data_IF_807267622419
#
_entry.id   IF_807267622419
#
_cell.length_a   1.000
_cell.length_b   1.000
_cell.length_c   1.000
_cell.angle_alpha   90.00
_cell.angle_beta   90.00
_cell.angle_gamma   90.00
#
_symmetry.space_group_name_H-M   'P 1'
#
loop_
_entity.id
_entity.type
_entity.pdbx_description
1 polymer ?
#
# COMPACT_ATOMS: atom_id res chain seq x y z
N UNK A 1 78.29 22.43 27.23
CA UNK A 1 77.35 22.51 25.83
C UNK A 1 75.76 22.65 26.49
N UNK A 2 75.06 23.21 27.04
CA UNK A 2 73.91 22.59 27.63
C UNK A 2 72.75 22.64 26.03
N UNK A 3 71.72 21.63 25.98
CA UNK A 3 70.86 21.82 25.37
C UNK A 3 69.96 22.58 26.02
N UNK A 4 69.03 23.73 25.27
CA UNK A 4 67.95 23.86 25.52
C UNK A 4 66.77 23.34 24.89
N UNK A 5 65.47 22.91 25.23
CA UNK A 5 64.52 22.22 24.76
C UNK A 5 63.30 23.37 24.60
N UNK A 6 62.95 23.37 23.57
CA UNK A 6 62.01 24.17 23.11
C UNK A 6 60.53 23.66 23.33
N UNK A 7 59.85 23.84 24.09
CA UNK A 7 58.57 23.01 24.35
C UNK A 7 57.95 24.51 23.35
N UNK A 8 57.05 23.82 22.05
CA UNK A 8 56.09 24.36 21.43
C UNK A 8 54.50 24.04 21.90
N UNK A 9 54.18 24.95 22.53
CA UNK A 9 52.74 25.17 22.90
C UNK A 9 51.13 25.52 21.94
N UNK A 10 50.79 24.03 21.27
CA UNK A 10 49.97 24.46 20.04
C UNK A 10 48.84 24.39 21.09
N UNK A 11 48.05 25.85 20.74
CA UNK A 11 47.08 26.31 21.19
C UNK A 11 46.02 25.68 20.12
N UNK A 12 45.21 24.69 20.27
CA UNK A 12 44.08 24.08 19.65
C UNK A 12 42.92 25.38 20.21
N UNK A 13 42.31 25.95 19.14
CA UNK A 13 40.78 26.59 19.57
C UNK A 13 39.66 25.97 19.04
N UNK A 14 39.27 24.90 19.68
CA UNK A 14 37.79 24.61 19.35
C UNK A 14 37.02 25.86 18.95
N UNK A 15 36.41 26.17 18.13
CA UNK A 15 35.38 26.97 17.29
C UNK A 15 34.00 25.71 17.64
N UNK A 16 33.82 25.80 18.60
CA UNK A 16 32.63 25.08 19.20
C UNK A 16 31.13 26.35 17.74
N UNK A 17 31.22 25.62 16.57
CA UNK A 17 29.79 25.90 15.30
C UNK A 17 28.85 25.45 16.34
N UNK A 18 27.86 26.48 16.75
CA UNK A 18 26.44 26.21 16.76
C UNK A 18 25.65 25.25 15.73
N UNK A 19 25.93 23.86 14.97
CA UNK A 19 25.07 23.05 14.22
C UNK A 19 23.50 23.46 15.21
N UNK A 20 23.16 24.71 14.38
CA UNK A 20 21.58 24.70 14.49
C UNK A 20 20.89 23.60 14.03
N UNK A 21 20.24 22.36 14.79
CA UNK A 21 19.35 21.62 14.36
C UNK A 21 18.45 21.87 13.87
N UNK A 22 18.44 22.25 12.51
CA UNK A 22 16.91 21.90 11.65
C UNK A 22 15.84 21.07 12.37
N UNK A 23 15.47 21.70 13.20
CA UNK A 23 13.99 20.84 14.12
C UNK A 23 13.34 20.38 12.63
N UNK A 24 13.12 19.13 12.92
CA UNK A 24 11.96 18.28 11.67
C UNK A 24 10.82 19.28 12.25
N UNK A 25 9.87 19.50 11.18
CA UNK A 25 8.87 20.43 11.30
C UNK A 25 7.77 19.28 12.01
N UNK A 26 7.52 19.67 13.14
CA UNK A 26 6.38 18.87 13.52
C UNK A 26 5.44 18.70 13.17
N UNK A 27 4.75 17.30 12.19
CA UNK A 27 3.84 17.09 11.40
C UNK A 27 2.48 17.85 12.29
N UNK A 28 2.35 18.05 11.45
CA UNK A 28 0.56 18.53 11.89
C UNK A 28 -0.68 18.19 11.15
N UNK A 29 -1.92 17.51 11.66
CA UNK A 29 -2.64 17.42 10.97
C UNK A 29 -3.86 18.62 9.65
N UNK A 30 -3.44 19.73 10.46
CA UNK A 30 -3.98 21.34 9.87
C UNK A 30 -3.07 21.33 8.56
N UNK A 31 -2.36 20.50 8.11
CA UNK A 31 -1.58 20.63 6.92
C UNK A 31 -2.23 19.62 5.75
N UNK A 32 -3.34 18.78 6.29
CA UNK A 32 -3.90 17.97 5.50
C UNK A 32 -5.33 18.54 4.63
N UNK A 33 -5.72 18.91 3.61
CA UNK A 33 -6.94 19.10 3.35
C UNK A 33 -7.82 18.34 2.55
N UNK A 34 -9.18 18.63 3.35
CA UNK A 34 -10.08 17.54 2.78
C UNK A 34 -11.21 18.29 2.17
N UNK A 35 -12.44 17.71 1.65
CA UNK A 35 -13.29 18.27 1.23
C UNK A 35 -14.51 18.81 2.23
N UNK A 36 -15.14 19.87 2.17
CA UNK A 36 -15.75 20.40 3.61
C UNK A 36 -16.96 19.46 4.41
N UNK A 37 -16.92 19.35 5.38
CA UNK A 37 -17.29 18.66 6.35
C UNK A 37 -16.36 17.11 6.70
N UNK A 38 -15.55 16.47 6.16
CA UNK A 38 -14.40 16.02 6.60
C UNK A 38 -13.63 16.58 7.77
N UNK A 39 -12.85 14.90 8.24
CA UNK A 39 -12.20 15.95 9.28
C UNK A 39 -11.07 14.59 9.66
N UNK A 40 -9.87 14.72 9.49
CA UNK A 40 -8.50 14.41 10.06
C UNK A 40 -8.29 13.65 11.10
N UNK A 41 -7.81 12.47 12.09
CA UNK A 41 -7.43 12.63 12.96
C UNK A 41 -6.67 11.32 13.13
N UNK A 42 -5.72 11.52 14.10
CA UNK A 42 -4.48 10.31 13.91
C UNK A 42 -5.68 9.34 14.94
N UNK A 43 -5.69 8.09 14.25
CA UNK A 43 -6.04 6.58 15.24
C UNK A 43 -4.82 5.94 15.97
N UNK A 44 -3.89 5.47 15.28
CA UNK A 44 -2.60 5.50 16.21
C UNK A 44 -1.43 6.08 15.70
N UNK A 45 -0.59 6.06 16.39
CA UNK A 45 0.94 6.53 16.58
C UNK A 45 1.53 5.66 17.08
N UNK A 46 2.84 5.56 16.24
CA UNK A 46 3.68 4.48 16.56
C UNK A 46 3.56 3.18 16.15
N UNK A 47 3.46 2.61 14.88
CA UNK A 47 3.29 1.96 13.85
C UNK A 47 4.33 1.73 12.83
N UNK A 48 5.28 1.60 13.39
CA UNK A 48 6.92 1.55 12.37
C UNK A 48 6.43 1.16 10.58
N UNK A 49 6.42 2.14 9.82
CA UNK A 49 6.07 1.41 8.62
C UNK A 49 4.73 1.00 8.12
N UNK A 50 3.40 1.09 8.83
CA UNK A 50 2.93 1.09 8.52
C UNK A 50 2.04 0.89 7.26
N UNK A 51 1.69 -0.69 6.71
CA UNK A 51 1.38 -1.01 5.65
C UNK A 51 -0.17 -1.40 5.53
N UNK A 52 -0.08 -2.31 4.89
CA UNK A 52 -1.58 -3.10 4.90
C UNK A 52 -2.96 -2.86 5.92
N UNK A 53 -3.64 -2.80 6.37
CA UNK A 53 -4.84 -2.98 7.26
C UNK A 53 -5.76 -4.18 7.34
N UNK A 54 -5.53 -4.57 7.65
CA UNK A 54 -7.05 -5.68 7.88
C UNK A 54 -7.87 -5.72 9.39
N UNK A 55 -8.87 -5.43 8.97
CA UNK A 55 -10.00 -5.16 9.88
C UNK A 55 -10.45 -6.77 11.03
N UNK A 56 -10.30 -6.85 11.79
CA UNK A 56 -10.52 -7.83 13.00
C UNK A 56 -11.59 -7.45 13.65
N UNK A 57 -11.75 -8.68 14.30
CA UNK A 57 -13.11 -8.31 15.74
C UNK A 57 -12.48 -7.02 16.93
N UNK A 58 -13.81 -6.61 17.61
CA UNK A 58 -13.55 -6.51 18.68
C UNK A 58 -12.40 -4.83 19.03
N UNK A 59 -12.88 -4.15 17.73
CA UNK A 59 -11.65 -2.87 17.54
C UNK A 59 -10.22 -3.38 17.01
N UNK A 60 -9.96 -4.28 16.77
CA UNK A 60 -8.62 -4.75 16.47
C UNK A 60 -8.18 -4.48 15.20
N UNK A 61 -7.48 -4.23 14.92
CA UNK A 61 -6.76 -3.76 13.17
C UNK A 61 -4.99 -4.41 13.22
N UNK A 62 -5.10 -5.52 12.35
CA UNK A 62 -3.71 -6.17 11.89
C UNK A 62 -3.35 -5.03 10.94
N UNK A 63 -2.07 -4.66 11.17
CA UNK A 63 -1.31 -4.12 10.34
C UNK A 63 0.01 -4.56 9.77
N UNK A 64 0.59 -4.85 8.51
CA UNK A 64 1.76 -4.90 8.29
C UNK A 64 2.67 -3.92 8.01
N UNK A 65 4.09 -4.10 8.10
CA UNK A 65 4.85 -3.44 7.41
C UNK A 65 5.89 -3.93 6.12
N UNK A 66 6.90 -3.36 6.12
CA UNK A 66 7.65 -3.50 4.94
C UNK A 66 8.64 -3.80 5.74
N UNK A 67 9.66 -2.30 5.75
CA UNK A 67 11.13 -2.30 6.26
C UNK A 67 11.19 -2.74 7.34
N UNK A 68 10.40 -2.11 8.64
CA UNK A 68 10.25 -2.65 9.79
C UNK A 68 10.14 -4.20 10.07
N UNK A 69 9.95 -5.07 9.15
CA UNK A 69 10.06 -6.67 9.29
C UNK A 69 9.22 -7.20 10.64
N UNK A 70 7.69 -6.42 10.78
CA UNK A 70 6.60 -6.34 11.58
C UNK A 70 5.36 -6.66 11.59
N UNK A 71 4.42 -7.40 12.40
CA UNK A 71 3.27 -7.22 12.13
C UNK A 71 2.73 -6.66 13.26
N UNK A 72 2.07 -5.79 13.43
CA UNK A 72 0.90 -5.23 14.37
C UNK A 72 -0.34 -5.39 14.75
N UNK A 73 -1.02 -5.43 16.15
CA UNK A 73 -2.20 -5.29 16.40
C UNK A 73 -2.38 -3.73 16.76
N UNK A 74 -2.98 -3.24 16.40
CA UNK A 74 -3.31 -1.84 16.88
C UNK A 74 -4.94 -2.05 17.81
N UNK A 75 -5.17 -1.31 18.57
CA UNK A 75 -6.43 -2.30 19.52
C UNK A 75 -6.74 -1.04 19.87
N UNK A 76 -8.73 -0.56 19.46
CA UNK A 76 -9.36 0.47 19.86
C UNK A 76 -10.03 -0.25 21.26
N UNK A 77 -10.01 -0.17 22.64
CA UNK A 77 -10.42 -1.33 23.35
C UNK A 77 -11.86 -0.35 24.04
N UNK A 78 -12.08 0.93 23.84
CA UNK A 78 -13.20 1.71 24.17
C UNK A 78 -14.14 2.36 22.99
N UNK A 79 -13.93 2.03 22.05
CA UNK A 79 -14.61 2.50 20.53
C UNK A 79 -14.98 4.06 20.14
N UNK A 80 -14.00 4.94 20.78
CA UNK A 80 -13.52 6.38 20.82
C UNK A 80 -12.82 6.30 19.17
N UNK A 81 -12.51 5.64 18.21
CA UNK A 81 -11.59 5.96 17.41
C UNK A 81 -9.81 6.06 17.41
N UNK A 82 -9.80 6.07 18.38
CA UNK A 82 -8.07 6.14 18.46
C UNK A 82 -7.94 4.88 19.37
N UNK A 83 -6.80 4.40 18.85
CA UNK A 83 -5.86 3.04 19.46
C UNK A 83 -5.79 3.03 20.75
N UNK A 84 -5.77 2.39 22.01
CA UNK A 84 -5.20 2.13 22.93
C UNK A 84 -4.05 1.76 23.37
N UNK A 85 -3.58 0.58 22.25
CA UNK A 85 -2.57 -0.13 22.42
C UNK A 85 -1.83 -0.62 21.19
N UNK A 86 -0.90 -0.68 21.08
CA UNK A 86 -0.23 -1.63 19.69
C UNK A 86 0.83 -2.16 20.49
N UNK A 87 0.45 -3.00 20.09
CA UNK A 87 0.98 -4.49 20.27
C UNK A 87 1.98 -5.50 18.91
N UNK A 88 3.21 -5.17 18.82
CA UNK A 88 4.00 -6.34 18.34
C UNK A 88 3.37 -7.71 18.12
N UNK A 89 2.86 -8.55 17.16
CA UNK A 89 1.99 -9.85 17.25
C UNK A 89 3.63 -10.30 16.21
N UNK A 90 4.42 -10.03 16.21
CA UNK A 90 5.26 -10.62 15.10
C UNK A 90 6.68 -9.75 14.81
N UNK A 91 7.47 -11.01 14.28
CA UNK A 91 9.08 -9.38 14.14
C UNK A 91 10.04 -10.37 13.41
N UNK A 92 11.13 -9.94 12.84
CA UNK A 92 11.92 -10.47 11.97
C UNK A 92 11.65 -10.79 10.71
N UNK A 93 10.06 -10.82 10.16
CA UNK A 93 9.56 -11.42 9.00
C UNK A 93 10.34 -10.59 8.01
N UNK A 94 10.14 -11.14 6.24
CA UNK A 94 10.99 -10.52 5.47
C UNK A 94 9.89 -9.65 4.68
N UNK A 95 10.06 -8.48 5.42
CA UNK A 95 8.67 -7.42 4.14
C UNK A 95 7.06 -7.76 4.67
N UNK A 96 6.56 -8.26 5.54
CA UNK A 96 5.38 -8.86 5.63
C UNK A 96 4.24 -7.63 5.62
N UNK A 97 4.25 -7.20 4.25
CA UNK A 97 3.85 -5.81 4.07
C UNK A 97 1.87 -6.29 3.67
N UNK A 98 1.59 -7.68 3.08
CA UNK A 98 0.54 -7.46 3.43
C UNK A 98 -0.44 -8.61 4.92
N UNK A 99 -1.47 -8.48 5.11
CA UNK A 99 -2.15 -9.36 6.41
C UNK A 99 -3.76 -9.31 5.81
N UNK A 100 -4.63 -10.28 6.10
CA UNK A 100 -6.01 -10.72 6.26
C UNK A 100 -6.29 -11.64 7.22
N UNK A 101 -7.27 -10.77 7.47
CA UNK A 101 -8.16 -11.49 9.16
C UNK A 101 -9.29 -12.55 8.44
N UNK A 102 -9.01 -14.00 9.10
CA UNK A 102 -10.16 -14.46 8.40
C UNK A 102 -10.49 -16.15 9.38
N UNK A 103 -11.42 -16.32 9.98
CA UNK A 103 -12.15 -17.49 10.95
C UNK A 103 -11.46 -17.55 12.23
N UNK A 104 -10.76 -16.60 12.73
CA UNK A 104 -10.06 -16.68 13.81
C UNK A 104 -8.33 -16.53 13.95
N UNK A 105 -8.09 -16.45 12.38
CA UNK A 105 -6.88 -16.65 11.86
C UNK A 105 -6.48 -15.40 11.23
N UNK A 106 -4.75 -15.02 11.41
CA UNK A 106 -4.32 -13.97 10.80
C UNK A 106 -3.07 -14.29 9.85
N UNK A 107 -3.20 -13.97 8.86
CA UNK A 107 -2.42 -14.25 7.48
C UNK A 107 -2.05 -13.48 6.79
N UNK A 108 -0.03 -13.80 6.91
CA UNK A 108 0.62 -12.76 6.90
C UNK A 108 1.62 -13.30 5.40
N UNK A 109 1.66 -12.22 4.63
CA UNK A 109 2.63 -12.94 3.17
C UNK A 109 3.81 -11.52 3.45
N UNK A 110 4.63 -12.91 3.29
CA UNK A 110 6.06 -12.04 3.15
C UNK A 110 6.41 -12.48 1.40
N UNK A 111 7.91 -11.83 1.17
CA UNK A 111 8.19 -11.70 -0.42
C UNK A 111 7.37 -13.14 -0.92
N UNK A 112 8.51 -14.39 0.11
CA UNK A 112 8.64 -15.67 -0.56
C UNK A 112 7.18 -16.56 -0.52
N UNK A 113 6.28 -16.13 0.92
CA UNK A 113 5.65 -17.13 1.28
C UNK A 113 4.20 -16.55 2.33
N UNK A 114 3.13 -17.42 2.24
CA UNK A 114 2.29 -17.07 3.20
C UNK A 114 2.41 -17.70 4.74
N UNK A 115 2.19 -17.03 5.31
CA UNK A 115 2.12 -17.84 6.94
C UNK A 115 0.79 -17.23 7.34
N UNK A 116 0.33 -17.68 8.74
CA UNK A 116 -1.00 -17.91 9.70
C UNK A 116 -0.78 -17.85 10.91
N UNK A 117 -1.19 -17.45 11.88
CA UNK A 117 -1.21 -17.47 13.17
C UNK A 117 -2.73 -17.95 13.38
N UNK A 118 -3.09 -19.04 13.82
CA UNK A 118 -4.20 -19.69 14.15
C UNK A 118 -4.84 -19.22 15.45
N UNK A 119 -6.33 -18.60 15.63
CA UNK A 119 -6.61 -18.21 16.51
C UNK A 119 -6.29 -16.77 17.14
N UNK A 120 -5.50 -16.00 16.36
CA UNK A 120 -4.35 -14.97 16.79
C UNK A 120 -5.69 -14.06 18.16
N UNK A 121 -6.49 -13.72 17.82
CA UNK A 121 -7.44 -13.00 19.09
C UNK A 121 -7.52 -13.47 20.53
N UNK A 122 -6.92 -15.19 20.42
CA UNK A 122 -6.87 -15.54 21.92
C UNK A 122 -5.50 -15.18 22.50
N UNK A 123 -4.28 -14.76 22.01
CA UNK A 123 -3.70 -14.71 22.65
C UNK A 123 -2.50 -13.78 21.28
N UNK A 124 -2.98 -12.21 21.60
CA UNK A 124 -2.77 -11.00 21.17
C UNK A 124 -0.94 -11.03 21.10
N UNK A 125 -0.85 -11.09 22.48
CA UNK A 125 0.56 -10.37 23.36
C UNK A 125 1.46 -11.48 23.34
N UNK A 126 0.73 -12.44 22.99
CA UNK A 126 2.41 -13.58 22.97
C UNK A 126 1.36 -14.86 21.70
N UNK A 127 1.88 -14.76 20.66
CA UNK A 127 0.63 -15.34 18.89
C UNK A 127 1.50 -16.75 19.24
N UNK A 128 1.19 -17.80 19.03
CA UNK A 128 2.37 -19.29 19.06
C UNK A 128 2.79 -18.83 17.59
N UNK A 129 3.64 -20.02 17.29
CA UNK A 129 4.72 -19.77 15.72
C UNK A 129 3.48 -20.00 14.83
N UNK A 130 4.12 -19.26 13.27
CA UNK A 130 2.80 -19.30 12.69
C UNK A 130 2.77 -20.77 11.88
N UNK A 131 2.18 -21.03 11.06
CA UNK A 131 1.89 -22.17 10.48
C UNK A 131 2.38 -21.61 8.85
N UNK A 132 3.28 -22.95 8.28
CA UNK A 132 3.33 -21.67 6.50
C UNK A 132 2.25 -23.10 6.09
N UNK A 133 1.38 -21.73 5.25
CA UNK A 133 0.09 -21.95 4.25
C UNK A 133 0.67 -22.51 2.92
N UNK A 134 1.28 -21.25 2.16
CA UNK A 134 2.43 -21.77 1.16
C UNK A 134 3.71 -20.83 1.11
N UNK A 135 4.97 -21.62 0.58
CA UNK A 135 6.53 -21.15 0.41
C UNK A 135 6.46 -21.36 -0.96
N UNK A 136 5.49 -20.98 -2.05
CA UNK A 136 6.10 -21.60 -3.34
C UNK A 136 6.16 -20.30 -4.27
N UNK A 137 6.23 -19.40 -3.50
CA UNK A 137 5.88 -17.82 -4.47
C UNK A 137 7.89 -17.30 -4.23
N UNK A 138 7.95 -16.86 -6.06
CA UNK A 138 9.32 -16.24 -6.30
C UNK A 138 9.64 -15.71 -4.98
N UNK A 139 11.19 -15.81 -4.96
CA UNK A 139 11.80 -14.77 -3.61
C UNK A 139 12.39 -13.49 -3.98
N UNK A 140 11.89 -12.98 -5.29
CA UNK A 140 12.69 -11.54 -5.78
C UNK A 140 11.95 -10.30 -5.00
N UNK A 141 13.08 -9.31 -4.28
CA UNK A 141 12.67 -8.43 -3.47
C UNK A 141 12.02 -7.70 -4.17
N UNK A 142 12.59 -7.42 -5.47
CA UNK A 142 11.98 -6.31 -6.63
C UNK A 142 9.96 -6.60 -6.67
N UNK A 143 9.28 -5.88 -6.20
CA UNK A 143 7.68 -5.59 -6.24
C UNK A 143 7.43 -7.45 -5.50
N UNK A 144 8.45 -7.48 -4.47
CA UNK A 144 8.17 -8.79 -3.92
C UNK A 144 7.42 -8.79 -2.84
N UNK A 145 7.02 -7.61 -2.04
CA UNK A 145 6.02 -7.43 -0.89
C UNK A 145 4.87 -7.71 -1.53
N UNK A 146 3.57 -8.27 -0.45
CA UNK A 146 2.29 -8.82 -1.35
C UNK A 146 1.44 -7.94 -0.60
N UNK A 147 0.37 -7.25 -0.96
CA UNK A 147 -1.06 -7.63 -0.49
C UNK A 147 -1.78 -8.72 -0.26
N UNK A 148 -2.19 -8.78 0.62
CA UNK A 148 -3.30 -10.25 0.45
C UNK A 148 -4.86 -9.71 1.30
N UNK A 149 -5.48 -10.45 0.73
CA UNK A 149 -7.01 -10.07 0.47
C UNK A 149 -7.72 -11.53 0.68
N UNK A 150 -8.65 -11.86 1.56
CA UNK A 150 -9.98 -12.98 0.89
C UNK A 150 -10.72 -12.22 -0.25
N UNK A 151 -10.87 -12.97 -1.04
CA UNK A 151 -12.13 -12.81 -2.44
C UNK A 151 -13.54 -13.35 -1.61
N UNK A 152 -14.94 -12.73 -2.52
CA UNK A 152 -15.80 -13.41 -2.40
C UNK A 152 -15.75 -14.90 -2.86
N UNK A 153 -14.71 -15.55 -3.13
CA UNK A 153 -14.76 -17.17 -3.98
C UNK A 153 -14.12 -17.69 -2.37
N UNK A 154 -14.06 -16.93 -1.11
CA UNK A 154 -13.54 -17.58 -0.08
C UNK A 154 -11.64 -17.87 -0.13
N UNK A 155 -11.20 -17.51 -1.36
CA UNK A 155 -9.86 -17.48 -1.74
C UNK A 155 -9.05 -16.56 -1.19
N UNK A 156 -7.57 -17.01 -0.92
CA UNK A 156 -6.55 -15.74 -0.77
C UNK A 156 -6.42 -15.51 -1.82
N UNK A 157 -5.93 -14.12 -2.56
CA UNK A 157 -5.48 -13.24 -3.14
C UNK A 157 -3.91 -12.80 -3.42
N UNK A 158 -3.28 -13.17 -4.16
CA UNK A 158 -1.72 -13.04 -3.42
C UNK A 158 -1.03 -12.25 -5.20
N UNK A 159 -0.91 -11.03 -5.10
CA UNK A 159 -0.13 -10.51 -6.63
C UNK A 159 1.73 -10.78 -6.20
N UNK A 160 2.27 -11.34 -7.34
CA UNK A 160 3.32 -11.45 -7.33
C UNK A 160 3.95 -10.43 -8.76
N UNK A 161 4.55 -9.45 -7.84
CA UNK A 161 4.83 -8.11 -9.35
C UNK A 161 5.84 -8.98 -10.13
N UNK A 162 6.22 -8.10 -10.88
CA UNK A 162 7.67 -8.52 -11.98
C UNK A 162 8.77 -7.87 -11.08
N UNK A 163 9.53 -8.81 -11.57
CA UNK A 163 10.92 -8.79 -10.81
C UNK A 163 11.91 -7.86 -11.67
N UNK A 164 11.66 -6.66 -12.19
CA UNK A 164 12.11 -5.88 -13.19
C UNK A 164 11.40 -4.41 -13.22
N UNK A 165 12.41 -3.79 -13.90
CA UNK A 165 11.23 -2.40 -14.17
C UNK A 165 10.47 -2.96 -15.13
N UNK A 166 11.02 -3.75 -16.59
CA UNK A 166 10.16 -3.80 -17.42
C UNK A 166 11.14 -5.30 -18.42
N UNK A 167 10.38 -6.42 -18.21
CA UNK A 167 11.22 -7.56 -18.81
C UNK A 167 10.04 -8.77 -18.95
N UNK A 168 10.81 -9.53 -20.09
CA UNK A 168 9.96 -10.91 -20.07
C UNK A 168 10.70 -11.74 -19.06
N UNK A 169 9.57 -12.54 -18.39
CA UNK A 169 9.77 -13.81 -17.56
C UNK A 169 9.69 -14.73 -18.14
N UNK A 170 10.73 -16.13 -17.56
CA UNK A 170 10.68 -17.70 -18.04
C UNK A 170 9.36 -18.29 -16.98
N UNK A 171 9.62 -17.52 -16.02
CA UNK A 171 8.75 -18.14 -14.57
C UNK A 171 7.64 -17.16 -14.64
N UNK A 172 5.88 -17.64 -14.86
CA UNK A 172 4.48 -17.49 -15.27
C UNK A 172 3.89 -17.11 -14.06
N UNK A 173 4.53 -16.93 -13.39
CA UNK A 173 4.17 -16.63 -11.76
C UNK A 173 4.36 -15.23 -11.64
N UNK A 174 5.64 -14.39 -11.70
CA UNK A 174 5.81 -12.66 -12.26
C UNK A 174 4.72 -12.43 -13.32
N UNK A 175 4.32 -10.93 -12.46
CA UNK A 175 3.50 -10.27 -12.92
C UNK A 175 2.29 -10.62 -13.10
N UNK A 176 1.71 -11.15 -11.87
CA UNK A 176 0.12 -11.86 -11.77
C UNK A 176 -0.35 -11.28 -10.72
N UNK A 177 -1.98 -11.46 -10.59
CA UNK A 177 -2.58 -11.96 -9.34
C UNK A 177 -2.84 -13.59 -9.20
N UNK A 178 -2.10 -13.94 -7.90
CA UNK A 178 -2.77 -15.57 -7.85
C UNK A 178 -3.69 -15.80 -6.97
N UNK A 179 -4.22 -16.66 -6.87
CA UNK A 179 -5.44 -17.00 -6.25
C UNK A 179 -4.92 -18.25 -5.39
N UNK A 180 -5.49 -18.86 -3.95
CA UNK A 180 -5.70 -20.11 -3.35
C UNK A 180 -6.47 -20.52 -2.31
N UNK A 181 -6.76 -21.48 -1.99
CA UNK A 181 -7.46 -21.85 -0.93
C UNK A 181 -7.01 -21.45 0.24
N UNK A 182 -7.51 -21.54 1.48
CA UNK A 182 -7.05 -20.71 2.86
C UNK A 182 -5.87 -21.47 3.27
N UNK A 183 -6.22 -22.63 3.33
CA UNK A 183 -5.10 -23.84 3.35
C UNK A 183 -3.86 -23.66 2.15
N UNK A 184 -3.80 -23.05 1.33
CA UNK A 184 -2.54 -23.18 0.65
C UNK A 184 -2.45 -23.94 -0.72
N UNK A 185 -3.51 -24.86 -0.71
CA UNK A 185 -3.79 -25.74 -1.81
C UNK A 185 -4.45 -25.18 -2.93
N UNK A 186 -4.39 -25.21 -4.33
CA UNK A 186 -4.70 -24.96 -5.16
C UNK A 186 -4.72 -23.57 -5.89
N UNK A 187 -3.25 -23.37 -5.72
CA UNK A 187 -2.55 -21.97 -6.25
C UNK A 187 -2.53 -21.58 -7.42
N UNK A 188 -3.07 -21.06 -8.22
CA UNK A 188 -3.51 -20.79 -9.52
C UNK A 188 -3.56 -18.95 -10.11
N UNK A 189 -3.12 -18.91 -11.37
CA UNK A 189 -3.04 -17.37 -11.77
C UNK A 189 -4.35 -17.18 -11.71
N UNK A 190 -4.83 -15.87 -11.24
CA UNK A 190 -6.27 -15.14 -11.99
C UNK A 190 -6.06 -14.44 -12.47
N UNK A 191 -5.33 -12.69 -12.67
CA UNK A 191 -4.72 -12.00 -13.59
C UNK A 191 -3.68 -12.27 -13.91
N UNK A 192 -3.06 -11.52 -15.45
CA UNK A 192 -1.58 -12.20 -15.91
C UNK A 192 -1.23 -10.33 -16.54
N UNK A 193 0.14 -9.71 -16.76
CA UNK A 193 0.02 -8.94 -17.17
C UNK A 193 -0.24 -7.66 -15.92
N UNK A 194 0.44 -8.05 -14.92
CA UNK A 194 0.19 -7.16 -13.93
C UNK A 194 1.26 -6.52 -13.13
N UNK A 195 1.78 -5.23 -13.19
CA UNK A 195 3.42 -5.09 -13.18
C UNK A 195 3.79 -4.99 -11.52
N UNK A 196 2.99 -4.68 -10.87
CA UNK A 196 3.47 -3.80 -9.34
C UNK A 196 1.86 -3.62 -8.34
N UNK A 197 1.20 -4.30 -8.12
CA UNK A 197 -0.37 -4.45 -7.39
C UNK A 197 0.35 -4.10 -6.51
N UNK A 198 -0.64 -3.44 -5.35
CA UNK A 198 -0.04 -3.48 -4.12
C UNK A 198 -2.16 -2.90 -3.44
N UNK A 199 -2.82 -2.96 -4.17
CA UNK A 199 -4.12 -2.90 -3.85
C UNK A 199 -4.93 -3.30 -4.61
N UNK A 200 -6.21 -3.89 -4.30
CA UNK A 200 -7.71 -4.95 -4.41
C UNK A 200 -8.50 -5.17 -3.62
N UNK A 201 -9.41 -4.75 -4.32
CA UNK A 201 -10.98 -5.01 -3.63
C UNK A 201 -12.10 -5.49 -4.78
N UNK A 202 -13.06 -6.31 -4.10
CA UNK A 202 -14.04 -6.48 -5.31
C UNK A 202 -15.88 -5.60 -5.13
N UNK A 203 -15.82 -5.08 -6.08
CA UNK A 203 -16.97 -4.68 -6.56
C UNK A 203 -17.92 -5.26 -5.59
N UNK A 204 -18.64 -4.15 -4.75
CA UNK A 204 -19.65 -4.74 -3.69
C UNK A 204 -20.82 -5.71 -3.67
N UNK A 205 -21.18 -5.21 -5.70
CA UNK A 205 -22.52 -5.99 -5.73
C UNK A 205 -22.38 -7.06 -6.82
N UNK A 206 -20.80 -6.97 -7.87
CA UNK A 206 -20.45 -7.84 -8.54
C UNK A 206 -19.90 -9.15 -8.68
N UNK A 207 -19.16 -8.77 -7.11
CA UNK A 207 -18.05 -9.21 -6.80
C UNK A 207 -16.63 -9.20 -7.55
N UNK A 208 -17.02 -8.67 -8.20
CA UNK A 208 -15.45 -8.63 -9.26
C UNK A 208 -14.36 -8.14 -8.72
N UNK A 209 -12.89 -8.82 -9.22
CA UNK A 209 -12.14 -7.70 -8.58
C UNK A 209 -11.18 -6.16 -9.20
N UNK A 210 -11.06 -5.60 -8.60
CA UNK A 210 -10.59 -4.27 -8.66
C UNK A 210 -9.08 -4.39 -8.15
N UNK A 211 -8.43 -3.34 -8.57
CA UNK A 211 -7.08 -3.04 -8.39
C UNK A 211 -6.11 -2.20 -9.49
N UNK A 212 -5.15 -1.70 -8.41
CA UNK A 212 -4.21 -0.62 -8.89
C UNK A 212 -3.30 -1.61 -9.09
N UNK A 213 -2.21 -0.70 -10.12
CA UNK A 213 -0.71 -1.08 -10.87
C UNK A 213 -0.35 0.35 -10.78
N UNK A 214 0.81 -0.10 -10.78
CA UNK A 214 2.35 0.54 -10.66
C UNK A 214 2.33 0.32 -12.40
N UNK A 215 3.10 2.09 -12.79
CA UNK A 215 3.52 1.62 -13.98
C UNK A 215 4.89 1.61 -14.48
N UNK A 216 5.62 1.70 -15.41
CA UNK A 216 6.89 0.99 -15.40
C UNK A 216 7.65 2.78 -15.13
N UNK A 217 8.64 2.74 -14.55
CA UNK A 217 10.08 3.91 -14.66
C UNK A 217 10.63 4.04 -15.90
N UNK A 218 11.04 5.53 -15.86
CA UNK A 218 11.77 6.26 -17.11
C UNK A 218 11.32 6.10 -18.38
N UNK A 219 10.26 6.35 -18.75
CA UNK A 219 9.69 6.94 -19.30
C UNK A 219 9.70 8.38 -19.57
N UNK A 220 10.02 8.97 -18.64
CA UNK A 220 9.87 10.69 -18.61
C UNK A 220 8.79 10.83 -17.52
N UNK A 221 8.56 12.25 -17.15
CA UNK A 221 7.79 12.75 -16.33
C UNK A 221 6.21 12.08 -16.02
N UNK A 222 5.69 12.18 -17.14
CA UNK A 222 4.21 12.12 -17.58
C UNK A 222 3.60 11.13 -18.38
N UNK A 223 4.71 10.22 -18.06
CA UNK A 223 4.24 8.29 -18.70
C UNK A 223 4.81 7.51 -17.82
N UNK A 224 4.69 6.06 -17.71
CA UNK A 224 3.26 6.23 -18.66
C UNK A 224 2.50 6.17 -16.91
N UNK A 225 1.02 6.54 -17.24
CA UNK A 225 -0.08 6.23 -16.29
C UNK A 225 0.37 5.51 -15.14
N UNK A 226 -0.13 5.26 -13.70
CA UNK A 226 -0.66 4.19 -13.41
C UNK A 226 -2.50 4.19 -13.61
N UNK A 227 -2.70 2.28 -13.07
CA UNK A 227 -3.91 1.92 -13.65
C UNK A 227 -4.55 1.54 -12.31
N UNK A 228 -6.12 1.90 -12.84
CA UNK A 228 -7.21 1.17 -11.71
C UNK A 228 -7.61 0.47 -13.14
N UNK A 229 -7.61 -1.51 -12.34
CA UNK A 229 -7.99 -2.48 -13.64
C UNK A 229 -9.35 -2.57 -12.88
N UNK A 230 -9.93 -3.32 -13.93
CA UNK A 230 -11.23 -4.09 -13.52
C UNK A 230 -11.28 -5.94 -14.29
N UNK A 231 -10.81 -7.08 -13.15
CA UNK A 231 -11.42 -8.06 -13.95
C UNK A 231 -12.69 -8.46 -13.48
N UNK A 232 -12.93 -8.98 -15.21
CA UNK A 232 -14.26 -9.45 -15.07
C UNK A 232 -14.65 -11.03 -14.69
N UNK A 233 -13.21 -11.66 -15.35
CA UNK A 233 -12.89 -12.75 -15.06
C UNK A 233 -11.68 -13.57 -15.22
N UNK A 234 -11.58 -14.79 -13.95
CA UNK A 234 -9.99 -15.13 -14.59
C UNK A 234 -9.44 -15.37 -15.81
N UNK A 235 -8.38 -14.94 -15.59
CA UNK A 235 -7.12 -15.45 -17.15
C UNK A 235 -6.99 -14.35 -17.72
N UNK A 236 -7.63 -12.99 -17.69
CA UNK A 236 -7.57 -12.17 -18.29
C UNK A 236 -5.79 -11.45 -18.36
N UNK A 237 -5.96 -10.71 -19.12
CA UNK A 237 -4.02 -10.25 -19.18
C UNK A 237 -4.14 -8.81 -19.53
N UNK A 238 -3.43 -7.99 -18.57
CA UNK A 238 -3.89 -6.18 -18.47
C UNK A 238 -2.56 -5.69 -19.06
N UNK A 239 -1.52 -6.03 -19.98
CA UNK A 239 -0.48 -5.47 -20.55
C UNK A 239 0.35 -5.72 -20.60
N UNK A 240 1.19 -5.41 -19.05
CA UNK A 240 2.60 -5.57 -19.08
C UNK A 240 3.38 -7.08 -19.55
N UNK A 241 4.09 -7.07 -20.00
CA UNK A 241 5.21 -5.80 -20.54
C UNK A 241 5.28 -4.97 -21.45
N UNK A 242 3.91 -5.67 -22.06
CA UNK A 242 3.54 -5.12 -23.92
C UNK A 242 2.89 -3.42 -24.06
N UNK A 243 2.27 -3.60 -23.10
CA UNK A 243 1.08 -2.08 -22.89
C UNK A 243 1.33 -1.88 -21.86
N UNK A 244 1.01 -0.36 -21.39
CA UNK A 244 0.80 0.65 -20.43
C UNK A 244 -0.08 1.62 -20.44
N UNK A 245 -0.62 1.70 -19.59
CA UNK A 245 -2.14 2.71 -20.00
C UNK A 245 -2.91 2.02 -20.89
N UNK A 246 -3.88 2.91 -21.68
CA UNK A 246 -4.91 2.57 -22.61
C UNK A 246 -4.29 2.04 -23.99
N UNK A 247 -2.96 2.88 -24.07
CA UNK A 247 -2.80 2.26 -25.43
C UNK A 247 -1.13 2.48 -25.72
N UNK A 248 -0.10 2.82 -24.86
CA UNK A 248 0.84 2.90 -25.04
C UNK A 248 1.47 2.18 -24.72
N UNK A 249 2.08 1.43 -26.29
CA UNK A 249 3.09 0.26 -25.98
C UNK A 249 4.54 0.55 -25.79
N UNK A 250 4.79 -0.43 -25.04
CA UNK A 250 6.66 -0.29 -24.68
C UNK A 250 7.41 -0.13 -25.65
N UNK A 251 8.36 0.92 -25.66
CA UNK A 251 9.64 0.84 -26.69
C UNK A 251 10.15 -0.46 -26.82
N UNK A 252 10.23 -1.26 -25.90
CA UNK A 252 11.20 -2.86 -26.52
C UNK A 252 10.27 -3.64 -26.67
N UNK A 253 9.43 -3.97 -25.98
CA UNK A 253 8.32 -4.89 -26.03
C UNK A 253 7.04 -4.82 -26.68
N UNK A 254 6.35 -3.83 -26.96
CA UNK A 254 5.18 -3.32 -27.75
C UNK A 254 5.10 -4.05 -28.62
N UNK A 255 5.80 -4.25 -29.60
CA UNK A 255 6.24 -5.07 -31.08
C UNK A 255 6.25 -6.90 -30.84
N UNK A 256 6.74 -7.02 -29.71
CA UNK A 256 5.89 -8.62 -29.42
C UNK A 256 4.85 -9.35 -28.77
N UNK A 257 3.80 -7.50 -28.95
CA UNK A 257 2.50 -8.11 -28.28
C UNK A 257 2.17 -9.47 -28.79
N UNK A 258 1.32 -10.86 -28.10
CA UNK A 258 0.53 -11.19 -28.61
C UNK A 258 -0.76 -10.55 -29.76
N UNK A 259 -1.24 -11.35 -30.74
CA UNK A 259 -2.31 -10.39 -31.46
C UNK A 259 -3.61 -10.57 -30.23
N UNK A 260 -3.99 -11.44 -28.87
CA UNK A 260 -4.80 -11.51 -28.28
C UNK A 260 -4.90 -10.14 -27.28
N UNK A 261 -5.91 -9.99 -27.86
CA UNK A 261 -6.61 -8.89 -26.76
C UNK A 261 -6.47 -8.27 -25.26
N UNK A 262 -5.31 -7.78 -24.40
CA UNK A 262 -5.41 -7.12 -23.49
C UNK A 262 -6.00 -6.29 -23.28
N UNK A 263 -6.35 -6.54 -21.71
CA UNK A 263 -7.78 -5.49 -20.89
C UNK A 263 -6.96 -4.32 -20.75
N UNK A 264 -7.52 -3.13 -21.47
CA UNK A 264 -7.14 -2.04 -20.91
C UNK A 264 -7.67 -1.47 -19.49
N UNK A 265 -6.84 -0.32 -18.72
CA UNK A 265 -7.39 0.26 -17.37
C UNK A 265 -8.68 0.75 -17.94
N UNK A 266 -9.73 0.91 -16.87
CA UNK A 266 -10.61 1.35 -16.28
C UNK A 266 -10.67 3.22 -16.49
N UNK A 267 -9.51 3.36 -15.37
CA UNK A 267 -9.22 4.43 -15.44
C UNK A 267 -8.06 4.48 -15.32
N UNK A 268 -7.08 5.26 -16.01
CA UNK A 268 -5.24 6.17 -15.98
C UNK A 268 -5.80 6.95 -14.78
N UNK A 269 -4.39 6.44 -13.75
CA UNK A 269 -4.23 7.50 -12.81
C UNK A 269 -3.29 8.06 -13.24
N UNK A 270 -2.33 8.87 -12.45
CA UNK A 270 -1.44 10.22 -12.48
C UNK A 270 -0.39 9.26 -12.81
N UNK A 271 0.78 9.85 -14.02
CA UNK A 271 2.12 9.05 -13.54
C UNK A 271 2.87 9.20 -12.77
N UNK A 272 3.31 7.77 -12.62
CA UNK A 272 4.41 7.53 -11.27
C UNK A 272 3.51 8.22 -9.85
N UNK A 273 2.50 8.41 -9.81
CA UNK A 273 1.73 8.53 -8.53
C UNK A 273 1.85 7.37 -7.51
N UNK A 274 1.93 6.09 -7.60
CA UNK A 274 2.58 4.90 -6.58
C UNK A 274 1.08 4.30 -6.37
N UNK A 275 -0.05 4.64 -7.02
CA UNK A 275 -1.26 3.87 -6.62
C UNK A 275 -1.10 2.33 -5.79
N UNK A 276 -1.34 2.56 -4.76
CA UNK A 276 -1.17 1.54 -3.50
C UNK A 276 -2.46 0.56 -3.52
N UNK A 277 -2.91 0.83 -1.85
CA UNK A 277 -4.26 0.65 -1.42
C UNK A 277 -5.28 1.26 -1.85
N UNK A 278 -6.38 0.46 -2.06
CA UNK A 278 -7.67 1.17 -2.69
C UNK A 278 -8.86 0.60 -2.28
N UNK A 279 -9.81 0.66 -1.88
CA UNK A 279 -10.95 0.24 -1.41
C UNK A 279 -12.17 1.01 -1.77
N UNK A 280 -13.46 0.18 -2.14
CA UNK A 280 -14.88 0.43 -2.72
C UNK A 280 -15.22 1.09 -0.82
N UNK A 281 -15.89 2.13 -1.17
CA UNK A 281 -16.28 2.54 0.19
C UNK A 281 -17.93 2.19 0.29
N UNK A 282 -17.59 1.20 1.48
CA UNK A 282 -19.01 0.51 1.48
C UNK A 282 -19.61 0.84 3.11
N UNK A 283 -19.25 2.15 3.32
CA UNK A 283 -19.83 2.77 4.95
C UNK A 283 -20.63 3.91 4.20
N UNK A 284 -21.45 4.16 5.39
CA UNK A 284 -23.11 5.07 4.76
C UNK A 284 -22.26 6.58 5.80
N UNK A 285 -21.58 6.57 6.44
CA UNK A 285 -21.16 7.98 7.02
C UNK A 285 -20.73 9.22 5.76
N UNK A 286 -20.22 8.75 4.70
CA UNK A 286 -19.56 9.96 4.14
C UNK A 286 -21.10 10.10 2.75
N UNK A 287 -20.82 11.20 2.84
CA UNK A 287 -22.16 11.77 1.49
C UNK A 287 -22.80 10.77 0.67
N UNK A 288 -23.88 10.62 -0.24
CA UNK A 288 -24.45 9.95 -1.22
C UNK A 288 -23.62 9.83 -2.70
N UNK A 289 -22.96 10.82 -2.97
CA UNK A 289 -21.78 10.63 -3.77
C UNK A 289 -20.53 9.58 -3.84
N UNK A 290 -20.24 9.76 -2.47
CA UNK A 290 -19.18 8.63 -2.35
C UNK A 290 -19.24 7.17 -2.13
N UNK A 291 -20.68 6.85 -2.10
CA UNK A 291 -21.43 5.37 -1.75
C UNK A 291 -20.96 4.11 -3.25
N UNK A 292 -20.47 3.79 -2.78
CA UNK A 292 -19.63 2.43 -3.79
C UNK A 292 -18.77 3.05 -4.82
N UNK A 293 -18.12 4.60 -4.75
CA UNK A 293 -16.81 4.98 -5.08
C UNK A 293 -15.47 3.95 -4.61
N UNK A 294 -14.54 4.55 -5.52
CA UNK A 294 -13.26 3.51 -5.45
C UNK A 294 -12.21 4.95 -4.34
N UNK A 295 -11.67 4.66 -3.21
CA UNK A 295 -10.88 5.78 -3.05
C UNK A 295 -9.63 4.89 -2.97
N UNK A 296 -8.31 5.72 -3.46
CA UNK A 296 -7.04 5.18 -3.85
C UNK A 296 -5.87 6.09 -2.94
N UNK A 297 -5.16 4.90 -2.50
CA UNK A 297 -4.32 5.79 -1.47
C UNK A 297 -2.95 6.02 -2.55
N UNK A 298 -2.44 7.13 -3.00
CA UNK A 298 -1.35 7.41 -4.16
C UNK A 298 0.20 8.04 -3.27
N UNK A 299 0.60 7.15 -3.06
CA UNK A 299 1.89 6.67 -2.16
C UNK A 299 2.80 8.22 -2.33
N UNK A 300 3.04 8.17 -3.62
CA UNK A 300 3.87 9.22 -4.21
C UNK A 300 4.96 8.98 -5.33
N UNK A 301 5.31 9.69 -6.10
CA UNK A 301 6.57 9.47 -6.98
C UNK A 301 7.62 9.51 -6.49
N UNK A 302 8.65 8.75 -6.98
CA UNK A 302 10.14 9.04 -6.32
C UNK A 302 11.25 9.62 -7.62
N UNK A 303 10.42 9.25 -9.10
CA UNK A 303 11.55 9.40 -10.34
C UNK A 303 11.00 10.41 -10.92
N UNK A 304 10.12 11.30 -10.84
CA UNK A 304 9.73 12.48 -11.26
C UNK A 304 11.06 13.88 -11.16
N UNK A 305 11.16 14.83 -12.05
CA UNK A 305 11.53 16.16 -11.70
C UNK A 305 10.52 16.95 -10.38
N UNK A 306 9.29 17.29 -10.73
CA UNK A 306 8.19 17.56 -10.01
C UNK A 306 7.63 16.06 -9.31
N UNK A 307 7.58 16.09 -8.09
CA UNK A 307 6.50 15.15 -7.09
C UNK A 307 5.11 15.32 -7.57
N UNK A 308 4.96 14.40 -7.72
CA UNK A 308 2.99 14.07 -7.28
C UNK A 308 2.64 12.92 -6.76
N UNK A 309 1.20 12.83 -6.35
CA UNK A 309 0.68 11.55 -5.49
C UNK A 309 0.66 12.16 -4.00
N UNK A 310 1.16 11.31 -2.92
CA UNK A 310 1.08 11.82 -1.75
C UNK A 310 -0.34 12.45 -1.43
N UNK A 311 -0.95 11.73 -1.66
CA UNK A 311 -2.72 11.84 -1.38
C UNK A 311 -3.74 10.89 -1.37
N UNK A 312 -5.09 11.24 -1.06
CA UNK A 312 -6.20 10.08 -1.62
C UNK A 312 -6.81 10.89 -2.38
N UNK A 313 -7.41 9.71 -3.28
CA UNK A 313 -7.83 9.99 -4.66
C UNK A 313 -9.40 9.41 -4.65
N UNK A 314 -9.91 10.21 -5.40
CA UNK A 314 -11.28 9.03 -5.63
C UNK A 314 -11.63 9.26 -7.10
N UNK A 315 -12.03 7.87 -7.64
CA UNK A 315 -12.76 7.53 -8.59
C UNK A 315 -13.86 7.30 -8.68
N UNK A 316 -15.05 7.98 -9.50
CA UNK A 316 -16.19 7.89 -9.59
C UNK A 316 -17.23 7.06 -10.55
N UNK A 317 -17.86 5.86 -10.46
CA UNK A 317 -17.98 5.08 -11.07
C UNK A 317 -19.66 5.48 -11.40
N UNK A 318 -20.03 4.48 -13.22
CA UNK A 318 -21.23 4.81 -13.09
C UNK A 318 -21.33 3.30 -13.76
N UNK A 319 -21.82 2.26 -13.03
CA UNK A 319 -21.74 1.20 -13.33
C UNK A 319 -20.24 0.68 -13.41
N UNK A 320 -19.77 -0.20 -14.08
CA UNK A 320 -17.91 -0.60 -14.40
C UNK A 320 -17.32 0.51 -14.62
N UNK A 321 -18.00 1.65 -15.25
CA UNK A 321 -17.08 2.79 -15.77
C UNK A 321 -17.15 3.97 -15.08
N UNK A 322 -15.06 4.19 -14.91
CA UNK A 322 -15.34 5.64 -14.10
C UNK A 322 -15.49 6.43 -14.81
N UNK A 323 -16.36 8.01 -14.54
CA UNK A 323 -16.77 9.36 -15.05
C UNK A 323 -15.60 10.29 -14.13
N UNK A 324 -15.29 9.87 -13.44
CA UNK A 324 -14.28 11.03 -12.59
C UNK A 324 -12.96 10.56 -11.83
N UNK A 325 -12.12 11.19 -11.72
CA UNK A 325 -10.55 10.82 -11.32
C UNK A 325 -10.27 12.11 -10.51
N UNK A 326 -10.47 12.62 -8.72
CA UNK A 326 -10.03 13.52 -8.44
C UNK A 326 -9.54 13.38 -6.80
N UNK A 327 -9.09 14.35 -6.99
CA UNK A 327 -8.42 14.46 -4.93
C UNK A 327 -9.52 14.81 -4.38
N UNK A 328 -9.33 13.68 -3.28
CA UNK A 328 -10.10 13.76 -2.34
C UNK A 328 -9.33 14.45 -0.63
N UNK A 329 -8.06 13.85 -0.69
CA UNK A 329 -7.09 14.63 0.67
C UNK A 329 -5.64 14.77 -0.16
N UNK A 330 -5.16 15.69 0.11
CA UNK A 330 -4.11 16.06 0.31
C UNK A 330 -3.51 16.60 1.45
N UNK A 331 -1.83 17.28 0.95
CA UNK A 331 -1.30 17.49 1.98
C UNK A 331 0.27 17.00 2.65
N UNK A 332 -0.10 15.83 2.45
CA UNK A 332 1.24 15.22 2.82
C UNK A 332 2.47 15.48 1.91
N UNK A 333 2.35 15.92 0.88
CA UNK A 333 3.61 16.35 0.15
C UNK A 333 3.56 17.85 0.30
N UNK A 334 3.84 18.57 0.74
CA UNK A 334 4.23 20.59 0.92
C UNK A 334 5.17 20.99 -0.30
N UNK A 335 4.21 22.43 -0.33
CA UNK A 335 4.53 23.20 -1.13
C UNK A 335 6.19 23.68 -1.79
N UNK A 336 6.64 23.03 -0.83
CA UNK A 336 8.60 22.91 -0.95
C UNK A 336 9.32 21.50 -1.12
N UNK A 337 8.01 20.95 -1.31
CA UNK A 337 8.40 19.69 -1.94
C UNK A 337 8.64 18.72 -0.52
N UNK A 338 8.52 19.09 0.10
CA UNK A 338 8.63 18.23 2.06
C UNK A 338 7.78 17.50 1.69
N UNK A 339 7.88 16.14 2.09
CA UNK A 339 7.07 15.00 2.45
C UNK A 339 6.91 14.79 4.00
N UNK A 340 5.79 14.49 4.57
CA UNK A 340 5.26 14.80 5.51
C UNK A 340 4.77 13.86 6.22
N UNK A 341 4.43 12.40 4.78
CA UNK A 341 3.88 11.66 4.96
C UNK A 341 3.58 10.73 3.44
N UNK A 342 2.99 9.35 3.52
CA UNK A 342 2.61 8.50 2.75
C UNK A 342 1.80 7.80 2.92
N UNK A 343 0.90 8.23 2.51
CA UNK A 343 -0.84 6.78 2.31
C UNK A 343 -0.35 5.57 1.31
N UNK A 344 -0.41 5.11 2.42
CA UNK A 344 -0.59 3.32 1.53
C UNK A 344 -1.45 2.20 1.33
N UNK A 345 -2.69 1.94 2.53
CA UNK A 345 -3.92 1.52 2.67
C UNK A 345 -4.97 2.05 3.42
N UNK A 346 -6.08 1.87 3.00
CA UNK A 346 -7.17 1.98 3.17
C UNK A 346 -8.08 1.16 3.73
N UNK A 347 -8.64 1.31 4.96
CA UNK A 347 -9.92 0.54 5.33
C UNK A 347 -11.41 1.33 6.12
N UNK A 348 -12.16 0.72 5.73
CA UNK A 348 -13.67 1.10 5.75
C UNK A 348 -14.19 0.92 7.49
N UNK A 349 -14.56 1.79 8.33
CA UNK A 349 -14.84 1.42 9.49
C UNK A 349 -15.92 0.67 9.80
N UNK A 350 -16.73 0.38 10.79
CA UNK A 350 -17.95 -0.11 10.68
C UNK A 350 -18.74 1.19 11.21
N UNK A 351 -18.11 2.16 11.22
CA UNK A 351 -19.14 3.62 11.26
C UNK A 351 -18.99 4.16 9.83
N UNK A 352 -18.43 3.64 9.29
CA UNK A 352 -18.60 4.17 7.65
C UNK A 352 -17.51 4.96 7.80
N UNK A 353 -16.39 5.54 8.44
CA UNK A 353 -15.21 6.56 8.62
C UNK A 353 -14.29 5.35 7.76
N UNK A 354 -12.72 6.34 7.49
CA UNK A 354 -11.79 6.08 6.52
C UNK A 354 -10.81 6.20 7.28
N UNK A 355 -10.11 4.61 7.91
CA UNK A 355 -8.98 4.76 8.27
C UNK A 355 -7.67 4.67 7.02
N UNK A 356 -6.48 5.34 6.98
CA UNK A 356 -5.09 5.25 6.19
C UNK A 356 -4.29 5.13 7.01
N UNK A 357 -3.39 4.19 6.78
CA UNK A 357 -2.26 4.08 7.14
C UNK A 357 -0.97 4.80 5.91
N UNK A 358 -0.12 5.09 6.80
CA UNK A 358 1.39 5.77 6.23
C UNK A 358 2.63 5.36 7.28
N UNK A 359 3.23 4.82 5.81
CA UNK A 359 4.71 4.16 6.14
C UNK A 359 6.12 4.99 6.69
N UNK A 360 5.52 6.78 5.98
CA UNK A 360 6.53 7.41 6.65
C UNK A 360 6.29 8.29 7.63
N UNK A 361 5.32 8.50 7.82
CA UNK A 361 5.03 9.18 9.09
C UNK A 361 4.65 8.30 10.20
N UNK A 362 4.73 7.35 10.02
CA UNK A 362 4.79 5.62 11.01
C UNK A 362 3.27 5.78 11.88
N UNK A 363 1.89 6.23 10.92
CA UNK A 363 0.93 6.06 11.71
C UNK A 363 -0.52 5.78 10.86
N UNK A 364 -1.36 5.97 11.47
CA UNK A 364 -2.77 5.21 10.83
C UNK A 364 -3.66 6.74 11.12
N UNK A 365 -3.70 7.42 10.24
CA UNK A 365 -5.39 8.34 10.58
C UNK A 365 -6.81 7.52 10.28
N UNK A 366 -7.50 8.49 10.92
CA UNK A 366 -9.04 8.32 10.34
C UNK A 366 -9.66 9.75 9.94
N UNK A 367 -10.27 9.35 9.04
CA UNK A 367 -10.99 10.25 8.15
C UNK A 367 -12.84 10.27 8.40
N UNK A 368 -13.64 10.95 8.56
CA UNK A 368 -14.91 10.73 9.43
C UNK A 368 -15.25 12.07 8.60
N UNK A 369 -16.91 11.79 8.71
CA UNK A 369 -17.68 13.07 7.99
C UNK A 369 -18.09 13.73 9.00
N UNK A 370 -18.41 14.98 8.99
CA UNK A 370 -19.27 15.33 10.55
C UNK A 370 -19.68 16.53 10.05
N UNK A 371 -21.10 17.15 9.37
CA UNK A 371 -21.54 18.16 8.48
C UNK A 371 -21.24 19.56 9.25
#
# INVERSE_FOLDING_TARGET
MKRINIILLFIVFFLSGNAGAMGAREFSLDQITLPPGFKISVFADNVPNARSIAAGPDGVFFVGSRNAGKVYAVIDENGDFRADKVLVIASGLWSPNGVAYRGGDLYVAEINRVIRFPDIMQNLAAPGEPLVVNDTFPSRRWHGWKFIRFGPDEKLYVPVGAPCNVCMQKDPRFATIMRMDPDGRNLEIYAQGVRNTVGFDWHPHTGNLWFTDNGRDYLGDDLPPDELNHAVRKGQHFGFPYYHGKALGDPKFGKLAPTDAYTPPVQELGPHVASLGMRFYTGLQFPDKYHGQIFIAEHGSWNRSEPIGYRITVVSLKGSRAVSYNVFAHGWLQKDNTVIGRPVDLEVLPDGSLLVSDDHADRIYRIAYRP
#
